data_IF_173318093904
#
_entry.id   IF_173318093904
#
_cell.length_a   1.000
_cell.length_b   1.000
_cell.length_c   1.000
_cell.angle_alpha   90.00
_cell.angle_beta   90.00
_cell.angle_gamma   90.00
#
_symmetry.space_group_name_H-M   'P 1'
#
loop_
_entity.id
_entity.type
_entity.pdbx_description
1 polymer ?
#
# COMPACT_ATOMS: atom_id res chain seq x y z
N UNK A 1 28.60 -11.60 -25.88
CA UNK A 1 28.63 -10.77 -24.64
C UNK A 1 26.99 -10.91 -24.18
N UNK A 2 27.03 -10.86 -22.80
CA UNK A 2 25.76 -10.93 -22.20
C UNK A 2 25.53 -9.78 -21.92
N UNK A 3 24.53 -9.03 -22.17
CA UNK A 3 23.76 -8.10 -22.04
C UNK A 3 23.59 -7.57 -20.34
N UNK A 4 24.16 -6.24 -19.75
CA UNK A 4 24.45 -6.17 -18.67
C UNK A 4 22.90 -5.68 -18.03
N UNK A 5 22.02 -6.23 -18.20
CA UNK A 5 20.75 -5.96 -17.28
C UNK A 5 21.11 -5.19 -15.90
N UNK A 6 21.15 -4.18 -16.09
CA UNK A 6 21.01 -3.15 -14.62
C UNK A 6 20.28 -3.41 -13.90
N UNK A 7 19.96 -3.91 -13.04
CA UNK A 7 19.05 -4.70 -11.97
C UNK A 7 19.42 -3.26 -10.93
N UNK A 8 18.72 -2.51 -11.46
CA UNK A 8 18.19 -0.89 -10.26
C UNK A 8 17.76 -2.22 -9.32
N UNK A 9 18.16 -2.41 -7.96
CA UNK A 9 17.60 -2.65 -6.74
C UNK A 9 16.74 -1.70 -6.45
N UNK A 10 15.59 -0.92 -6.95
CA UNK A 10 14.71 -0.54 -6.17
C UNK A 10 14.69 -1.26 -4.99
N UNK A 11 15.02 -0.13 -3.89
CA UNK A 11 15.16 -1.35 -2.63
C UNK A 11 13.47 -1.19 -2.26
N UNK A 12 13.11 -2.43 -2.66
CA UNK A 12 11.79 -2.59 -2.11
C UNK A 12 12.17 -3.01 -0.83
N UNK A 13 12.26 -1.84 -0.06
CA UNK A 13 11.76 -1.53 1.74
C UNK A 13 10.46 -2.23 1.22
N UNK A 14 10.26 -3.52 2.30
CA UNK A 14 8.74 -4.29 2.44
C UNK A 14 8.21 -3.03 2.92
N UNK A 15 6.65 -3.07 2.22
CA UNK A 15 5.86 -2.47 2.40
C UNK A 15 5.14 -3.09 3.52
N UNK A 16 5.22 -2.24 5.08
CA UNK A 16 5.17 -2.75 6.48
C UNK A 16 3.93 -1.66 6.39
N UNK A 17 2.76 -2.69 7.65
CA UNK A 17 1.78 -2.24 8.39
C UNK A 17 1.97 -0.71 8.64
N UNK A 18 3.23 -0.85 9.22
CA UNK A 18 3.58 0.23 10.02
C UNK A 18 4.18 1.09 9.24
N UNK A 19 4.67 1.49 7.58
CA UNK A 19 4.71 2.32 6.64
C UNK A 19 3.26 2.70 6.09
N UNK A 20 2.46 2.04 6.00
CA UNK A 20 0.82 1.88 5.34
C UNK A 20 0.25 3.03 6.81
N UNK A 21 0.89 2.56 7.62
CA UNK A 21 -0.34 3.37 9.07
C UNK A 21 0.52 5.45 9.08
N UNK A 22 1.89 5.13 9.15
CA UNK A 22 2.46 6.36 8.76
C UNK A 22 1.89 6.85 7.76
N UNK A 23 2.43 6.66 6.49
CA UNK A 23 2.11 7.26 5.28
C UNK A 23 0.36 7.58 4.86
N UNK A 24 -0.11 7.16 6.00
CA UNK A 24 -2.06 7.50 5.41
C UNK A 24 -2.38 8.09 6.41
N UNK A 25 -1.56 8.01 7.65
CA UNK A 25 -2.19 8.67 9.38
C UNK A 25 -3.36 7.53 9.58
N UNK A 26 -3.53 6.20 9.21
CA UNK A 26 -4.34 4.95 9.36
C UNK A 26 -3.69 4.52 10.90
N UNK A 27 -4.51 4.10 11.88
CA UNK A 27 -4.33 3.20 13.02
C UNK A 27 -3.67 1.84 12.68
N UNK A 28 -2.46 1.89 13.16
CA UNK A 28 -1.93 0.33 12.72
C UNK A 28 -2.37 -0.88 13.10
N UNK A 29 -3.78 -1.01 13.80
CA UNK A 29 -4.27 -2.19 14.16
C UNK A 29 -5.15 -2.07 12.96
N UNK A 30 -5.70 -1.02 12.11
CA UNK A 30 -6.96 -1.74 11.33
C UNK A 30 -6.08 -1.72 10.21
N UNK A 31 -4.80 -1.14 9.81
CA UNK A 31 -4.00 -1.33 8.81
C UNK A 31 -3.57 -2.75 9.09
N UNK A 32 -3.18 -3.71 9.92
CA UNK A 32 -3.11 -4.97 10.17
C UNK A 32 -4.23 -6.17 10.33
N UNK A 33 -5.45 -5.72 10.54
CA UNK A 33 -6.31 -6.35 10.34
C UNK A 33 -7.41 -6.23 8.99
N UNK A 34 -7.28 -5.52 8.58
CA UNK A 34 -8.02 -5.31 7.17
C UNK A 34 -7.10 -5.49 5.77
N UNK A 35 -5.63 -4.99 6.26
CA UNK A 35 -4.53 -4.76 5.12
C UNK A 35 -4.39 -6.27 4.47
N UNK A 36 -4.58 -6.97 3.37
CA UNK A 36 -4.05 -8.10 2.81
C UNK A 36 -2.96 -8.15 1.73
N UNK A 37 -2.52 -7.60 1.38
CA UNK A 37 -1.27 -6.76 0.93
C UNK A 37 -1.11 -5.70 0.51
N UNK A 38 0.01 -5.07 -0.16
CA UNK A 38 0.25 -3.65 -0.67
C UNK A 38 1.16 -4.46 -2.01
N UNK A 39 1.54 -3.14 -2.84
CA UNK A 39 2.14 -3.31 -3.99
C UNK A 39 3.09 -1.93 -4.33
N UNK A 40 4.34 -2.19 -4.44
CA UNK A 40 4.65 -1.05 -4.90
C UNK A 40 4.29 -0.38 -6.67
N UNK A 41 4.51 0.88 -7.17
CA UNK A 41 4.82 0.90 -8.16
C UNK A 41 5.94 1.02 -8.92
N UNK A 42 5.84 0.79 -10.21
CA UNK A 42 7.70 0.27 -10.41
C UNK A 42 8.51 1.23 -11.00
N UNK A 43 7.45 2.38 -11.00
CA UNK A 43 8.18 3.93 -10.96
C UNK A 43 8.92 4.84 -9.86
N UNK A 44 8.23 4.15 -8.49
CA UNK A 44 8.58 4.50 -7.55
C UNK A 44 7.64 5.94 -6.92
N UNK A 45 6.58 6.04 -7.71
CA UNK A 45 5.87 7.38 -7.56
C UNK A 45 4.59 6.96 -6.31
N UNK A 46 4.93 5.21 -5.55
CA UNK A 46 3.73 5.16 -4.26
C UNK A 46 4.19 3.84 -4.42
N UNK A 47 2.58 3.52 -3.62
CA UNK A 47 2.07 2.15 -4.12
C UNK A 47 0.55 1.89 -3.72
N UNK A 48 -0.15 0.57 -4.04
CA UNK A 48 -1.01 0.01 -3.81
C UNK A 48 -1.26 -0.46 -2.57
N UNK A 49 -2.62 0.20 -1.40
CA UNK A 49 -2.78 -0.86 -0.46
C UNK A 49 -4.65 -1.56 -1.03
N UNK A 50 -4.25 -2.94 -1.04
CA UNK A 50 -5.58 -3.89 -0.96
C UNK A 50 -5.92 -4.19 0.70
N UNK A 51 -7.23 -3.51 1.03
CA UNK A 51 -8.25 -3.76 1.78
C UNK A 51 -8.84 -4.97 1.87
N UNK A 52 -9.18 -6.07 2.40
CA UNK A 52 -9.93 -7.28 2.62
C UNK A 52 -11.52 -6.66 1.85
N UNK A 53 -11.94 -7.66 0.96
CA UNK A 53 -13.27 -7.50 0.39
C UNK A 53 -14.25 -7.49 1.22
N UNK A 54 -14.15 -7.49 2.80
CA UNK A 54 -15.28 -8.12 4.00
C UNK A 54 -15.43 -6.84 4.96
N UNK A 55 -14.41 -5.63 4.28
CA UNK A 55 -13.79 -4.61 5.02
C UNK A 55 -15.27 -3.76 5.42
N UNK A 56 -15.75 -3.89 6.49
CA UNK A 56 -17.03 -2.87 6.74
C UNK A 56 -16.95 -1.89 6.53
N UNK A 57 -18.48 -1.10 5.98
CA UNK A 57 -18.82 0.78 6.12
C UNK A 57 -18.07 1.37 6.42
N UNK A 58 -18.04 1.39 8.04
CA UNK A 58 -17.54 2.08 8.86
C UNK A 58 -15.88 2.36 9.11
N UNK A 59 -15.07 1.34 8.34
CA UNK A 59 -13.85 1.02 8.61
C UNK A 59 -13.32 1.82 7.18
N UNK A 60 -14.49 1.60 6.16
CA UNK A 60 -14.28 2.36 4.61
C UNK A 60 -14.47 3.93 4.76
N UNK A 61 -15.48 4.46 5.97
CA UNK A 61 -15.62 5.83 5.90
C UNK A 61 -14.12 6.14 7.17
N UNK A 62 -13.49 5.54 8.11
CA UNK A 62 -12.30 5.59 8.39
C UNK A 62 -10.99 6.10 7.64
N UNK A 63 -11.18 5.39 6.20
CA UNK A 63 -10.57 5.37 5.38
C UNK A 63 -10.34 6.66 4.30
N UNK A 64 -9.96 7.62 4.26
CA UNK A 64 -10.73 8.73 3.04
C UNK A 64 -10.08 8.33 1.92
N UNK A 65 -10.41 7.97 0.96
CA UNK A 65 -10.15 8.21 -0.57
C UNK A 65 -9.48 6.47 -0.63
N UNK A 66 -10.35 5.77 0.07
CA UNK A 66 -10.85 4.20 -0.09
C UNK A 66 -11.72 3.83 -1.59
N UNK A 67 -10.96 3.39 -2.42
CA UNK A 67 -12.03 2.87 -3.82
C UNK A 67 -12.71 1.99 -3.24
N UNK A 68 -14.52 2.07 -4.34
CA UNK A 68 -15.18 0.97 -3.97
C UNK A 68 -14.62 -0.57 -3.80
N UNK A 69 -13.62 -0.70 -4.33
CA UNK A 69 -12.68 -1.87 -4.58
C UNK A 69 -11.53 -2.04 -3.53
N UNK A 70 -12.10 -1.28 -2.61
CA UNK A 70 -11.12 -1.93 -1.43
C UNK A 70 -9.83 -1.72 -1.84
N UNK A 71 -9.23 -0.76 -2.76
CA UNK A 71 -7.82 -0.21 -2.90
C UNK A 71 -7.75 1.25 -2.37
N UNK A 72 -6.91 1.69 -1.95
CA UNK A 72 -6.03 2.61 -1.45
C UNK A 72 -4.94 3.09 -1.75
N UNK A 73 -4.74 4.31 -2.84
CA UNK A 73 -3.23 4.84 -3.68
C UNK A 73 -2.93 6.02 -2.43
N UNK A 74 -1.62 5.32 -2.12
CA UNK A 74 -0.43 6.31 -0.87
C UNK A 74 0.79 6.85 -2.55
N UNK A 75 0.58 7.64 -2.18
CA UNK A 75 1.47 8.43 -3.35
C UNK A 75 2.98 8.75 -2.64
N UNK A 76 4.09 8.86 -2.85
CA UNK A 76 5.42 9.57 -2.31
C UNK A 76 5.10 10.57 -2.04
N UNK A 77 5.73 10.73 -1.24
CA UNK A 77 5.25 12.18 -0.83
C UNK A 77 7.31 13.27 -0.95
#
# INVERSE_FOLDING_TARGET
MPTSASAFAVIDEPITPEKIARDTGLDLSLVRDWVTHAKSYEDGSGYLVFFRPDTPGEVREMVPRLTPTNLLIVLAA
#
